data_IF_506201587009
#
_entry.id   IF_506201587009
#
_cell.length_a   1.000
_cell.length_b   1.000
_cell.length_c   1.000
_cell.angle_alpha   90.00
_cell.angle_beta   90.00
_cell.angle_gamma   90.00
#
_symmetry.space_group_name_H-M   'P 1'
#
loop_
_entity.id
_entity.type
_entity.pdbx_description
1 polymer ?
#
# COMPACT_ATOMS: atom_id res chain seq x y z
N UNK A 1 -12.78 0.81 -5.21
CA UNK A 1 -11.51 0.04 -4.40
C UNK A 1 -10.68 0.90 -3.75
N UNK A 2 -10.59 1.12 -2.41
CA UNK A 2 -9.39 2.03 -2.14
C UNK A 2 -8.33 0.88 -1.94
N UNK A 3 -7.12 1.06 -2.28
CA UNK A 3 -5.63 0.58 -1.98
C UNK A 3 -4.89 0.80 -1.08
N UNK A 4 -4.05 0.28 -0.24
CA UNK A 4 -3.16 0.89 0.86
C UNK A 4 -1.88 0.32 -0.09
N UNK A 5 -0.44 0.61 -0.02
CA UNK A 5 -0.21 0.29 -0.24
C UNK A 5 1.65 0.84 0.57
N UNK A 6 2.10 -0.84 1.18
CA UNK A 6 3.17 -0.81 2.24
C UNK A 6 4.25 -1.22 1.30
N UNK A 7 5.62 -0.17 1.00
CA UNK A 7 6.12 -0.88 0.27
C UNK A 7 6.01 0.14 -1.22
N UNK A 8 7.04 0.99 -1.55
CA UNK A 8 7.10 1.36 -3.14
C UNK A 8 8.38 1.35 -3.61
N UNK A 9 9.02 0.42 -3.54
CA UNK A 9 9.72 -0.03 -4.76
C UNK A 9 9.60 -0.72 -5.96
N UNK A 10 10.31 -1.20 -6.39
CA UNK A 10 10.00 -1.85 -7.96
C UNK A 10 9.07 -2.63 -7.80
N UNK A 11 8.37 -3.45 -6.71
CA UNK A 11 6.98 -3.76 -7.10
C UNK A 11 5.84 -3.23 -6.72
N UNK A 12 5.78 -2.05 -5.52
CA UNK A 12 4.71 -0.89 -5.79
C UNK A 12 4.76 -0.58 -7.18
N UNK A 13 5.94 0.26 -7.08
CA UNK A 13 5.97 1.05 -8.70
C UNK A 13 5.39 0.61 -10.12
N UNK A 14 5.34 -0.92 -10.48
CA UNK A 14 5.38 -1.73 -11.13
C UNK A 14 3.64 -1.83 -11.03
N UNK A 15 3.24 -1.81 -9.98
CA UNK A 15 1.76 -2.37 -9.46
C UNK A 15 0.92 -0.72 -10.30
N UNK A 16 1.34 0.22 -9.38
CA UNK A 16 0.29 1.46 -10.28
C UNK A 16 0.50 1.86 -11.44
N UNK A 17 1.74 1.58 -11.57
CA UNK A 17 1.66 1.44 -13.41
C UNK A 17 0.99 0.77 -14.21
N UNK A 18 0.86 -0.77 -14.10
CA UNK A 18 -0.10 -1.57 -14.42
C UNK A 18 -1.32 -0.70 -14.62
N UNK A 19 -2.10 -0.81 -12.96
CA UNK A 19 -2.84 -0.12 -12.97
C UNK A 19 -3.54 0.94 -13.72
N UNK A 20 -2.94 1.72 -13.59
CA UNK A 20 -2.49 3.25 -14.72
C UNK A 20 -3.34 2.45 -16.42
N UNK A 21 -1.82 1.57 -16.39
CA UNK A 21 -2.27 1.20 -18.44
C UNK A 21 -3.49 0.47 -18.39
N UNK A 22 -3.97 -0.20 -17.24
CA UNK A 22 -4.99 -1.29 -17.52
C UNK A 22 -6.51 -0.45 -16.75
N UNK A 23 -6.06 0.49 -16.56
CA UNK A 23 -7.86 1.37 -16.10
C UNK A 23 -8.79 1.00 -17.22
N UNK A 24 -9.02 1.43 -17.88
CA UNK A 24 -10.03 1.39 -18.97
C UNK A 24 -10.18 0.23 -18.68
N UNK A 25 -9.71 -0.69 -19.06
CA UNK A 25 -9.97 -1.98 -19.39
C UNK A 25 -10.17 -2.93 -18.52
N UNK A 26 -9.69 -2.44 -17.20
CA UNK A 26 -10.70 -3.19 -15.54
C UNK A 26 -11.90 -2.25 -15.21
N UNK A 27 -12.21 -0.84 -15.77
CA UNK A 27 -13.93 -0.46 -15.72
C UNK A 27 -14.44 -1.26 -17.01
N UNK A 28 -14.57 -1.02 -18.13
CA UNK A 28 -14.90 -2.04 -19.33
C UNK A 28 -15.34 -3.62 -18.64
N UNK A 29 -14.13 -4.38 -17.92
CA UNK A 29 -14.67 -5.84 -18.13
C UNK A 29 -15.08 -6.28 -16.82
N UNK A 30 -15.08 -5.25 -15.97
CA UNK A 30 -15.48 -5.81 -14.43
C UNK A 30 -15.68 -4.84 -13.63
N UNK A 31 -16.39 -3.51 -14.32
CA UNK A 31 -16.47 -2.37 -13.55
C UNK A 31 -15.79 -1.87 -12.25
N UNK A 32 -14.54 -2.68 -12.37
CA UNK A 32 -13.48 -1.55 -11.26
C UNK A 32 -12.77 -0.76 -11.44
N UNK A 33 -12.74 -0.06 -10.76
CA UNK A 33 -12.39 1.38 -10.33
C UNK A 33 -11.34 1.06 -9.34
N UNK A 34 -9.66 1.38 -9.24
CA UNK A 34 -8.87 0.95 -7.93
C UNK A 34 -8.41 2.19 -7.89
N UNK A 35 -8.18 2.95 -6.25
CA UNK A 35 -8.01 4.19 -6.02
C UNK A 35 -6.81 4.21 -4.82
N UNK A 36 -5.62 4.56 -5.11
CA UNK A 36 -4.59 4.71 -4.19
C UNK A 36 -4.77 5.54 -3.19
N UNK A 37 -5.50 4.79 -2.17
CA UNK A 37 -5.40 6.14 -1.14
C UNK A 37 -4.43 6.37 -0.07
N UNK A 38 -3.36 5.15 -0.06
CA UNK A 38 -1.90 5.52 1.03
C UNK A 38 -0.96 5.20 0.08
N UNK A 39 0.50 5.48 0.71
CA UNK A 39 1.63 5.03 0.22
C UNK A 39 2.27 4.93 1.54
N UNK A 40 2.86 3.54 1.74
CA UNK A 40 4.24 3.99 2.58
C UNK A 40 5.44 3.60 2.67
N UNK A 41 6.16 4.11 2.78
CA UNK A 41 7.77 3.74 2.09
C UNK A 41 8.45 3.29 3.68
N UNK A 42 9.64 2.49 3.28
CA UNK A 42 10.72 2.30 4.52
C UNK A 42 11.47 3.37 5.40
N UNK A 43 11.81 4.59 4.17
CA UNK A 43 12.37 5.42 4.98
C UNK A 43 12.40 6.65 3.64
N UNK A 44 11.09 6.66 2.82
CA UNK A 44 11.04 7.69 1.77
C UNK A 44 9.35 8.56 1.97
N UNK A 45 9.20 8.33 3.42
CA UNK A 45 8.29 9.06 4.29
C UNK A 45 7.09 7.94 3.62
N UNK A 46 5.69 8.74 3.73
CA UNK A 46 4.23 8.25 3.63
C UNK A 46 3.45 9.40 3.32
N UNK A 47 2.54 8.97 2.45
CA UNK A 47 1.25 9.89 2.14
C UNK A 47 0.07 8.91 2.27
N UNK A 48 -1.47 9.48 2.96
CA UNK A 48 -2.70 9.62 2.79
C UNK A 48 -3.32 10.32 2.49
N UNK A 49 -4.49 10.22 1.39
CA UNK A 49 -5.25 11.16 0.82
C UNK A 49 -6.58 10.67 0.76
N UNK A 50 -8.16 10.41 1.17
CA UNK A 50 -8.81 10.28 1.38
C UNK A 50 -9.79 9.67 -0.03
N UNK A 51 -9.26 10.58 -1.15
CA UNK A 51 -9.90 10.60 -2.05
C UNK A 51 -8.91 10.52 -3.57
N UNK A 52 -7.95 9.70 -2.74
CA UNK A 52 -6.55 9.48 -4.10
C UNK A 52 -5.78 10.09 -4.03
N UNK A 53 -4.61 9.50 -4.62
CA UNK A 53 -3.18 10.08 -4.55
C UNK A 53 -3.09 9.58 -6.42
N UNK A 54 -2.60 10.98 -6.69
CA UNK A 54 -2.38 10.85 -8.39
C UNK A 54 -0.82 10.20 -8.30
N UNK A 55 -1.39 8.79 -9.55
CA UNK A 55 -0.08 7.92 -9.97
C UNK A 55 0.82 8.13 -10.57
N UNK A 56 0.73 9.23 -11.24
CA UNK A 56 1.83 10.45 -12.09
C UNK A 56 3.03 11.31 -11.04
N UNK A 57 2.33 11.69 -9.83
CA UNK A 57 2.65 12.38 -9.32
C UNK A 57 3.22 11.70 -8.42
N UNK A 58 3.14 10.34 -7.77
CA UNK A 58 3.88 9.50 -6.52
C UNK A 58 4.95 9.02 -7.56
N UNK A 59 4.87 8.50 -8.77
CA UNK A 59 6.24 8.28 -9.45
C UNK A 59 7.10 8.98 -9.61
N UNK A 60 6.52 11.10 -9.59
CA UNK A 60 7.54 11.56 -10.27
C UNK A 60 8.34 11.69 -8.73
N UNK A 61 7.56 12.21 -7.75
CA UNK A 61 8.06 12.78 -6.42
C UNK A 61 8.92 11.26 -5.90
N UNK A 62 8.82 9.67 -5.69
CA UNK A 62 9.34 8.75 -5.48
C UNK A 62 11.13 8.68 -6.45
N UNK A 63 10.78 9.03 -7.48
CA UNK A 63 12.01 9.42 -8.41
C UNK A 63 13.26 10.18 -8.30
N UNK A 64 12.12 11.38 -7.74
CA UNK A 64 12.91 12.33 -7.05
C UNK A 64 13.60 12.27 -5.62
N UNK A 65 13.54 11.09 -4.84
CA UNK A 65 14.08 10.29 -3.81
C UNK A 65 13.25 10.20 -3.16
N UNK A 66 12.15 10.88 -2.88
CA UNK A 66 11.39 10.59 -1.94
C UNK A 66 9.72 11.29 -1.76
N UNK A 67 8.85 11.06 -1.18
CA UNK A 67 7.61 11.57 -1.28
C UNK A 67 7.20 12.82 -0.75
N UNK A 68 7.76 13.33 -0.13
CA UNK A 68 7.80 14.95 0.25
C UNK A 68 7.56 15.58 -1.22
N UNK A 69 8.02 15.25 -2.72
CA UNK A 69 8.13 15.77 -3.79
C UNK A 69 6.37 15.78 -4.08
N UNK A 70 5.90 15.16 -3.81
CA UNK A 70 4.54 14.91 -4.16
C UNK A 70 3.72 16.23 -3.90
N UNK A 71 3.16 16.89 -4.64
CA UNK A 71 1.92 18.35 -4.69
C UNK A 71 1.31 18.44 -3.41
N UNK A 72 1.55 19.43 -3.11
CA UNK A 72 0.43 19.00 -1.83
C UNK A 72 -1.68 19.65 -2.34
N UNK A 73 -2.02 18.66 -1.40
CA UNK A 73 -3.80 18.74 -1.93
C UNK A 73 -4.10 19.08 -0.74
N UNK A 74 -5.54 19.44 -0.08
CA UNK A 74 -6.36 19.51 0.74
C UNK A 74 -6.35 18.28 1.15
N UNK A 75 -6.39 17.61 2.31
CA UNK A 75 -6.84 16.24 3.27
C UNK A 75 -5.52 15.63 2.97
N UNK A 76 -4.06 15.69 2.14
CA UNK A 76 -3.45 15.16 2.08
C UNK A 76 -2.45 15.15 3.51
N UNK A 77 -2.38 13.72 4.23
CA UNK A 77 -1.36 13.87 5.09
C UNK A 77 0.17 13.23 4.67
N UNK A 78 0.91 13.56 6.07
CA UNK A 78 2.10 12.87 5.43
C UNK A 78 3.20 12.71 6.79
N UNK A 79 3.83 11.85 6.11
CA UNK A 79 5.16 11.22 7.42
C UNK A 79 4.22 10.20 8.29
N UNK A 80 3.28 10.06 8.50
CA UNK A 80 2.64 9.19 9.73
C UNK A 80 3.35 7.65 9.75
N UNK A 81 3.16 7.21 10.62
CA UNK A 81 3.97 5.70 11.04
C UNK A 81 2.83 5.18 10.29
N UNK A 82 3.42 3.79 9.62
CA UNK A 82 2.83 2.92 9.01
C UNK A 82 1.58 2.15 9.34
N UNK A 83 1.99 1.64 10.82
CA UNK A 83 0.81 1.40 11.54
C UNK A 83 -0.69 2.05 11.54
N UNK A 84 -0.02 3.64 11.62
CA UNK A 84 -1.38 4.69 12.10
C UNK A 84 -1.91 4.86 10.55
N UNK A 85 -1.45 4.82 9.66
CA UNK A 85 -1.87 4.99 8.18
C UNK A 85 -2.28 3.84 8.04
N UNK A 86 -2.29 2.57 8.23
CA UNK A 86 -2.86 1.15 8.19
C UNK A 86 -4.80 1.52 8.72
N UNK A 87 -4.19 1.94 9.69
CA UNK A 87 -5.76 2.12 10.79
C UNK A 87 -6.36 3.24 10.51
N UNK A 88 -5.92 4.08 9.47
CA UNK A 88 -6.43 5.39 9.09
C UNK A 88 -7.12 5.87 7.75
N UNK A 89 -6.32 5.16 7.15
CA UNK A 89 -6.52 5.34 5.14
C UNK A 89 -7.70 4.78 4.94
N UNK A 90 -8.63 4.33 5.52
CA UNK A 90 -10.09 3.96 5.00
C UNK A 90 -9.54 3.08 3.63
N UNK A 91 -8.52 2.48 3.55
CA UNK A 91 -8.68 1.32 2.16
C UNK A 91 -9.29 -0.13 2.81
N UNK A 92 -9.62 -0.78 1.66
CA UNK A 92 -10.17 -1.78 1.40
C UNK A 92 -9.05 -2.94 1.50
N UNK A 93 -8.22 -2.55 0.66
CA UNK A 93 -6.89 -3.99 0.82
C UNK A 93 -6.07 -2.90 1.05
N UNK A 94 -4.97 -3.52 1.72
CA UNK A 94 -3.59 -3.28 1.97
C UNK A 94 -3.05 -4.73 0.83
N UNK A 95 -1.98 -3.94 -0.08
CA UNK A 95 -0.76 -4.16 -0.54
C UNK A 95 0.70 -4.35 0.18
N UNK A 96 1.00 -5.23 0.60
CA UNK A 96 1.92 -5.35 1.15
C UNK A 96 3.23 -6.18 0.46
N UNK A 97 4.20 -5.27 0.14
CA UNK A 97 5.19 -5.29 -0.86
C UNK A 97 6.61 -4.55 -0.05
N UNK A 98 6.40 -4.14 1.24
CA UNK A 98 7.84 -4.07 1.86
C UNK A 98 8.69 -5.36 1.64
N UNK A 99 9.78 -4.63 2.29
CA UNK A 99 11.19 -5.30 2.03
C UNK A 99 11.08 -6.80 2.83
N UNK A 100 11.64 -7.95 2.26
CA UNK A 100 11.17 -9.48 2.83
C UNK A 100 12.02 -9.48 4.31
N UNK A 101 11.71 -9.68 5.48
CA UNK A 101 12.55 -10.44 6.41
C UNK A 101 11.95 -11.25 6.62
N UNK A 102 13.38 -12.07 6.39
CA UNK A 102 13.16 -13.91 6.49
C UNK A 102 13.81 -14.33 7.76
N UNK A 103 13.96 -13.64 8.62
CA UNK A 103 14.73 -13.78 9.97
C UNK A 103 12.95 -14.10 10.52
N UNK A 104 12.58 -12.92 10.57
CA UNK A 104 11.26 -12.54 12.10
C UNK A 104 9.94 -12.25 11.04
N UNK A 105 9.45 -12.07 9.86
CA UNK A 105 9.08 -11.65 9.09
C UNK A 105 8.08 -10.35 9.71
N UNK A 106 8.68 -9.60 10.40
CA UNK A 106 8.38 -8.17 10.65
C UNK A 106 9.06 -7.10 9.86
N UNK A 107 8.53 -6.35 9.50
CA UNK A 107 7.56 -5.35 10.66
C UNK A 107 5.94 -5.94 9.70
N UNK A 108 5.96 -6.71 8.38
CA UNK A 108 5.40 -7.06 7.56
C UNK A 108 3.95 -7.68 8.16
N UNK A 109 4.87 -8.67 8.92
CA UNK A 109 3.16 -9.93 9.52
C UNK A 109 2.25 -8.78 10.40
N UNK A 110 2.90 -7.92 11.56
CA UNK A 110 2.22 -7.04 11.95
C UNK A 110 1.24 -6.42 10.95
N UNK A 111 1.96 -6.03 10.30
CA UNK A 111 0.75 -5.02 9.08
C UNK A 111 -0.20 -6.24 8.68
N UNK A 112 -0.56 -6.82 8.56
CA UNK A 112 -0.86 -7.71 7.75
C UNK A 112 -2.33 -8.14 8.48
N UNK A 113 -2.15 -8.03 10.06
CA UNK A 113 -2.91 -9.08 11.70
C UNK A 113 -3.70 -7.49 11.55
N UNK A 114 -2.87 -6.41 11.44
CA UNK A 114 -3.38 -4.67 12.12
C UNK A 114 -4.59 -4.77 10.83
N UNK A 115 -4.57 -4.93 9.62
CA UNK A 115 -5.31 -4.79 8.60
C UNK A 115 -6.23 -5.66 8.51
N UNK A 116 -6.13 -7.05 8.87
CA UNK A 116 -7.62 -7.74 9.13
C UNK A 116 -8.67 -7.42 10.54
N UNK A 117 -7.70 -6.73 11.28
CA UNK A 117 -8.58 -6.87 12.67
C UNK A 117 -9.23 -5.10 11.93
N UNK A 118 -9.03 -4.51 10.81
CA UNK A 118 -9.85 -3.46 10.46
C UNK A 118 -10.65 -3.47 9.34
N UNK A 119 -10.52 -4.88 9.00
CA UNK A 119 -11.84 -5.66 8.23
C UNK A 119 -11.48 -5.65 6.70
N UNK A 120 -9.74 -5.00 6.36
CA UNK A 120 -9.48 -5.20 4.89
C UNK A 120 -8.93 -6.60 4.56
N UNK A 121 -8.65 -6.53 3.31
CA UNK A 121 -8.21 -7.63 2.82
C UNK A 121 -6.56 -7.15 2.60
N UNK A 122 -5.56 -8.61 2.29
CA UNK A 122 -4.46 -8.46 2.23
C UNK A 122 -4.24 -9.29 0.87
N UNK A 123 -2.98 -8.44 0.31
CA UNK A 123 -2.57 -8.71 -0.50
C UNK A 123 -1.03 -8.88 -0.16
N UNK A 124 -0.31 -9.71 -0.73
CA UNK A 124 1.13 -9.95 -0.12
C UNK A 124 2.43 -10.72 -1.74
N UNK A 125 2.55 -9.29 -1.58
CA UNK A 125 4.27 -9.82 -2.52
C UNK A 125 5.55 -10.44 -1.79
N UNK A 126 5.35 -9.79 -0.36
CA UNK A 126 6.45 -10.24 0.85
C UNK A 126 6.41 -12.02 1.01
N UNK A 127 6.98 -11.89 1.13
CA UNK A 127 7.12 -13.30 1.75
C UNK A 127 7.25 -13.97 2.99
N UNK A 128 7.92 -13.01 4.05
CA UNK A 128 8.13 -13.31 4.99
C UNK A 128 7.04 -13.64 6.25
N UNK A 129 5.92 -12.72 6.08
CA UNK A 129 4.85 -12.91 6.98
C UNK A 129 4.02 -14.64 6.60
N UNK A 130 4.06 -15.17 5.49
CA UNK A 130 3.01 -16.45 5.18
C UNK A 130 4.10 -17.60 5.76
N UNK A 131 5.67 -17.38 5.23
CA UNK A 131 6.49 -18.02 5.65
C UNK A 131 6.96 -18.63 7.03
N UNK A 132 6.83 -18.06 7.51
CA UNK A 132 7.00 -17.82 8.87
C UNK A 132 5.77 -17.59 10.34
N UNK A 133 4.67 -16.81 9.48
CA UNK A 133 3.65 -17.23 10.68
C UNK A 133 2.13 -17.28 9.48
N UNK A 134 1.85 -18.31 9.02
CA UNK A 134 1.30 -18.62 7.74
C UNK A 134 -0.18 -18.89 9.06
N UNK A 135 -0.06 -19.54 10.15
CA UNK A 135 -1.51 -20.05 11.34
C UNK A 135 -2.05 -19.14 11.09
N UNK A 136 -0.95 -17.80 12.03
CA UNK A 136 -1.63 -16.77 12.53
C UNK A 136 -2.35 -16.17 11.86
N UNK A 137 -1.41 -15.83 10.73
CA UNK A 137 -2.55 -14.76 9.50
C UNK A 137 -3.70 -15.50 9.08
N UNK A 138 -4.11 -16.93 9.19
CA UNK A 138 -4.78 -17.83 7.91
C UNK A 138 -5.93 -17.76 9.47
N UNK A 139 -5.83 -17.60 10.50
CA UNK A 139 -6.74 -17.67 11.31
C UNK A 139 -7.38 -16.03 11.74
N UNK A 140 -6.41 -15.29 11.28
CA UNK A 140 -6.65 -13.70 11.72
C UNK A 140 -7.61 -13.05 10.06
N UNK A 141 -7.40 -13.54 9.00
CA UNK A 141 -7.79 -13.85 7.65
C UNK A 141 -9.62 -14.09 7.92
#
# INVERSE_FOLDING_TARGET
>A
MKVALIGFGTVGQGFVEILQEKHASLAEKYGLTVEIVAVATHSRGSLMQPDGLDIDALLDAIGKGHLRHYPHREGLVRDVATETLIDQCGADILLEASWTNLQTGQPATDYCLRAFQNGQHVVLANKGPVALHYQQLAQAA
#
